data_IF_026592982639
#
_entry.id   IF_026592982639
#
_cell.length_a   1.000
_cell.length_b   1.000
_cell.length_c   1.000
_cell.angle_alpha   90.00
_cell.angle_beta   90.00
_cell.angle_gamma   90.00
#
_symmetry.space_group_name_H-M   'P 1'
#
loop_
_entity.id
_entity.type
_entity.pdbx_description
1 polymer ?
#
# COMPACT_ATOMS: atom_id res chain seq x y z
N UNK A 1 31.91 -9.32 13.97
CA UNK A 1 31.76 -10.86 14.54
C UNK A 1 32.64 -11.14 14.42
N UNK A 2 33.15 -12.10 15.65
CA UNK A 2 34.18 -12.92 16.25
C UNK A 2 33.48 -14.34 15.23
N UNK A 3 33.99 -15.27 14.52
CA UNK A 3 33.95 -16.28 13.48
C UNK A 3 35.13 -17.40 14.84
N UNK A 4 33.73 -17.94 15.40
CA UNK A 4 34.14 -18.80 16.93
C UNK A 4 33.51 -19.13 17.96
N UNK A 5 32.16 -18.02 18.28
CA UNK A 5 31.37 -18.04 19.41
C UNK A 5 30.42 -18.92 18.41
N UNK A 6 30.20 -20.39 19.85
CA UNK A 6 29.55 -21.35 19.90
C UNK A 6 27.71 -20.60 20.39
N UNK A 7 27.26 -19.46 19.30
CA UNK A 7 26.11 -19.20 19.33
C UNK A 7 24.83 -20.29 20.33
N UNK A 8 25.41 -21.71 20.00
CA UNK A 8 24.49 -22.48 20.57
C UNK A 8 23.84 -23.01 22.26
N UNK A 9 25.44 -23.15 22.53
CA UNK A 9 25.31 -22.87 24.18
C UNK A 9 25.20 -21.17 24.78
N UNK A 10 25.23 -20.41 24.08
CA UNK A 10 24.89 -19.38 24.89
C UNK A 10 23.24 -18.66 24.49
N UNK A 11 22.75 -19.38 23.44
CA UNK A 11 21.48 -19.53 23.28
C UNK A 11 20.39 -20.16 24.51
N UNK A 12 21.35 -20.75 25.83
CA UNK A 12 20.39 -20.91 26.91
C UNK A 12 18.89 -20.45 27.55
N UNK A 13 19.07 -19.07 26.85
CA UNK A 13 17.98 -18.07 27.46
C UNK A 13 16.67 -18.61 26.60
N UNK A 14 17.02 -18.75 25.20
CA UNK A 14 15.46 -19.53 24.53
C UNK A 14 14.64 -20.22 24.85
N UNK A 15 15.28 -21.34 25.82
CA UNK A 15 14.44 -22.16 26.05
C UNK A 15 13.56 -22.07 27.36
N UNK A 16 13.58 -20.58 27.93
CA UNK A 16 12.75 -20.69 29.37
C UNK A 16 11.50 -19.82 29.15
N UNK A 17 10.97 -19.65 28.06
CA UNK A 17 9.75 -18.57 28.07
C UNK A 17 8.78 -19.27 28.24
N UNK A 18 8.19 -19.34 29.35
CA UNK A 18 6.51 -19.76 29.81
C UNK A 18 5.80 -18.81 30.03
N UNK A 19 4.58 -18.69 29.23
CA UNK A 19 3.65 -17.63 29.43
C UNK A 19 2.67 -18.82 29.70
N UNK A 20 2.51 -19.24 30.65
CA UNK A 20 1.52 -20.31 30.95
C UNK A 20 0.69 -19.68 32.40
N UNK A 21 1.80 -18.88 32.53
CA UNK A 21 1.16 -18.00 34.10
C UNK A 21 0.55 -16.50 33.69
N UNK A 22 0.06 -16.51 32.34
CA UNK A 22 -0.44 -15.10 31.75
C UNK A 22 -1.42 -15.14 32.79
N UNK A 23 -1.98 -13.71 33.50
CA UNK A 23 -3.20 -13.02 34.29
C UNK A 23 -4.77 -13.37 33.50
N UNK A 24 -4.47 -13.63 32.06
CA UNK A 24 -5.48 -13.61 31.37
C UNK A 24 -6.11 -14.98 30.98
N UNK A 25 -5.04 -16.11 31.42
CA UNK A 25 -5.45 -17.74 31.47
C UNK A 25 -5.55 -18.13 30.47
N UNK A 26 -5.64 -17.40 29.33
CA UNK A 26 -5.99 -17.79 27.73
C UNK A 26 -4.53 -17.66 26.92
N UNK A 27 -4.64 -18.59 26.01
CA UNK A 27 -3.39 -18.63 24.92
C UNK A 27 -2.19 -18.95 25.46
N UNK A 28 -1.79 -20.17 26.38
CA UNK A 28 -0.67 -20.08 27.28
C UNK A 28 0.54 -20.62 26.07
N UNK A 29 1.56 -20.24 25.37
CA UNK A 29 2.79 -20.65 25.03
C UNK A 29 3.93 -21.12 26.05
N UNK A 30 4.72 -21.95 25.42
CA UNK A 30 6.07 -22.04 26.63
C UNK A 30 7.32 -22.46 25.54
N UNK A 31 8.22 -22.65 25.74
CA UNK A 31 9.49 -22.95 25.09
C UNK A 31 9.16 -23.65 24.18
N UNK A 32 8.19 -24.67 24.08
CA UNK A 32 8.35 -25.76 22.74
C UNK A 32 7.39 -25.04 21.91
N UNK A 33 6.96 -24.15 22.23
CA UNK A 33 6.42 -23.03 20.72
C UNK A 33 6.81 -22.34 20.23
N UNK A 34 8.27 -22.19 20.38
CA UNK A 34 9.40 -21.40 20.00
C UNK A 34 10.86 -21.85 19.10
N UNK A 35 10.79 -21.14 17.99
CA UNK A 35 12.14 -22.21 17.07
C UNK A 35 13.19 -21.27 18.17
N UNK A 36 14.54 -22.03 18.47
CA UNK A 36 14.57 -23.46 17.76
C UNK A 36 14.01 -24.78 18.93
N UNK A 37 13.07 -25.61 17.62
CA UNK A 37 12.31 -26.70 18.46
C UNK A 37 12.69 -27.84 18.08
N UNK A 38 13.96 -28.35 17.05
CA UNK A 38 14.18 -29.53 16.39
C UNK A 38 15.58 -29.90 16.58
N UNK A 39 16.18 -31.03 16.62
CA UNK A 39 17.75 -31.29 17.20
C UNK A 39 18.56 -31.93 15.68
N UNK A 40 19.12 -31.10 14.84
CA UNK A 40 19.59 -29.64 15.07
C UNK A 40 18.43 -28.81 14.25
N UNK A 41 18.26 -27.49 14.93
CA UNK A 41 17.52 -26.56 14.40
C UNK A 41 18.72 -25.63 13.60
N UNK A 42 18.43 -24.97 12.45
CA UNK A 42 19.32 -24.36 11.57
C UNK A 42 18.37 -23.12 11.86
N UNK A 43 19.37 -22.23 12.84
CA UNK A 43 18.97 -20.83 13.03
C UNK A 43 19.70 -20.16 11.54
N UNK A 44 19.55 -20.79 10.71
CA UNK A 44 19.76 -20.10 9.50
C UNK A 44 19.59 -20.00 7.72
N UNK A 45 20.24 -19.10 7.00
CA UNK A 45 19.02 -18.53 5.88
C UNK A 45 17.92 -17.84 6.08
N UNK A 46 17.22 -17.05 5.11
CA UNK A 46 16.23 -15.66 5.29
C UNK A 46 15.27 -16.19 6.08
N UNK A 47 15.06 -17.62 5.80
CA UNK A 47 13.83 -18.22 6.69
C UNK A 47 13.66 -18.97 8.25
N UNK A 48 14.56 -18.73 8.74
CA UNK A 48 14.81 -19.18 9.93
C UNK A 48 15.88 -18.35 10.98
N UNK A 49 16.48 -17.37 9.99
CA UNK A 49 17.65 -16.59 11.14
C UNK A 49 16.62 -15.95 12.24
N UNK A 50 17.01 -15.62 12.92
CA UNK A 50 16.88 -14.55 14.34
C UNK A 50 16.57 -13.15 14.10
N UNK A 51 16.07 -12.77 13.04
CA UNK A 51 15.97 -10.95 12.93
C UNK A 51 16.07 -9.86 13.67
N UNK A 52 14.77 -10.79 14.46
CA UNK A 52 14.12 -9.68 15.56
C UNK A 52 14.06 -10.89 16.81
N UNK A 53 13.00 -11.30 17.93
CA UNK A 53 12.81 -11.65 18.46
C UNK A 53 13.08 -13.47 18.62
N UNK A 54 11.84 -13.78 19.49
CA UNK A 54 11.81 -15.40 19.67
C UNK A 54 10.75 -15.72 18.24
N UNK A 55 11.60 -16.57 17.56
CA UNK A 55 10.59 -17.12 16.17
C UNK A 55 9.62 -18.11 16.78
N UNK A 56 8.82 -17.43 16.85
CA UNK A 56 7.00 -18.49 16.64
C UNK A 56 6.96 -19.51 15.72
N UNK A 57 6.91 -20.84 16.41
CA UNK A 57 7.15 -22.07 15.64
C UNK A 57 5.53 -22.60 14.94
N UNK A 58 5.12 -22.29 13.99
CA UNK A 58 3.67 -22.33 13.41
C UNK A 58 3.80 -23.61 13.09
N UNK A 59 4.53 -24.85 12.92
CA UNK A 59 4.52 -26.33 12.76
C UNK A 59 3.70 -26.88 13.76
N UNK A 60 3.93 -26.33 15.03
CA UNK A 60 3.50 -26.35 16.48
C UNK A 60 1.93 -26.54 16.36
N UNK A 61 1.28 -27.90 17.06
CA UNK A 61 -0.24 -27.29 16.44
C UNK A 61 -0.74 -26.43 17.83
N UNK A 62 -0.22 -26.78 19.08
CA UNK A 62 -0.49 -25.70 20.40
C UNK A 62 -0.26 -24.17 19.70
N UNK A 63 0.80 -24.24 19.02
CA UNK A 63 0.68 -22.63 18.52
C UNK A 63 0.23 -22.13 17.05
N UNK A 64 0.01 -22.74 16.64
CA UNK A 64 -1.54 -22.86 16.06
C UNK A 64 -2.60 -22.78 16.28
N UNK A 65 -3.21 -23.20 16.95
CA UNK A 65 -4.31 -22.84 17.98
C UNK A 65 -4.68 -22.02 18.63
N UNK A 66 -3.44 -21.45 19.13
CA UNK A 66 -3.48 -20.21 19.61
C UNK A 66 -3.50 -19.25 18.70
N UNK A 67 -2.45 -18.68 17.60
CA UNK A 67 -2.78 -17.94 16.79
C UNK A 67 -4.16 -17.96 16.23
N UNK A 68 -4.46 -18.95 15.84
CA UNK A 68 -6.25 -18.96 15.45
C UNK A 68 -7.34 -18.50 15.94
N UNK A 69 -7.26 -19.02 17.31
CA UNK A 69 -8.17 -18.57 18.27
C UNK A 69 -7.90 -16.99 18.70
N UNK A 70 -6.30 -16.47 18.49
CA UNK A 70 -6.26 -15.01 18.24
C UNK A 70 -6.72 -14.10 17.32
N UNK A 71 -6.59 -14.73 15.78
CA UNK A 71 -6.84 -13.63 15.01
C UNK A 71 -8.54 -13.78 14.89
N UNK A 72 -9.25 -14.84 15.57
CA UNK A 72 -10.79 -14.89 15.65
C UNK A 72 -10.88 -14.11 16.56
N UNK A 73 -10.53 -13.87 18.30
CA UNK A 73 -10.70 -12.56 19.02
C UNK A 73 -10.91 -11.33 18.30
N UNK A 74 -9.46 -10.98 17.31
CA UNK A 74 -9.35 -9.87 17.20
C UNK A 74 -10.40 -9.55 15.98
N UNK A 75 -11.17 -9.98 14.85
CA UNK A 75 -12.87 -10.24 14.47
C UNK A 75 -13.70 -9.86 15.41
N UNK A 76 -13.83 -10.32 16.43
CA UNK A 76 -15.07 -10.71 17.24
C UNK A 76 -14.88 -9.39 18.00
N UNK A 77 -13.85 -9.00 18.72
CA UNK A 77 -13.31 -8.06 20.31
C UNK A 77 -12.87 -6.81 20.21
N UNK A 78 -12.32 -7.13 19.05
CA UNK A 78 -11.30 -5.79 18.36
C UNK A 78 -12.02 -4.98 16.98
N UNK A 79 -13.22 -5.87 16.57
CA UNK A 79 -13.78 -5.40 15.36
C UNK A 79 -12.60 -4.84 14.19
N UNK A 80 -11.46 -6.06 14.18
CA UNK A 80 -11.12 -6.43 12.45
C UNK A 80 -12.06 -6.93 11.69
N UNK A 81 -11.78 -5.89 10.36
CA UNK A 81 -12.52 -6.34 9.27
C UNK A 81 -11.77 -6.88 7.88
N UNK A 82 -10.53 -7.47 8.15
CA UNK A 82 -9.64 -7.67 7.44
C UNK A 82 -7.60 -7.92 7.93
N UNK A 83 -7.18 -8.33 7.43
CA UNK A 83 -5.78 -9.01 8.13
C UNK A 83 -4.59 -8.13 6.71
N UNK A 84 -3.78 -7.53 7.54
CA UNK A 84 -2.27 -7.69 7.17
C UNK A 84 -1.48 -8.79 7.77
N UNK A 85 -1.04 -9.69 7.04
CA UNK A 85 -0.40 -10.58 7.67
C UNK A 85 1.18 -10.38 7.09
N UNK A 86 1.90 -10.33 8.65
CA UNK A 86 3.55 -10.07 8.56
C UNK A 86 4.40 -10.77 8.24
N UNK A 87 5.58 -10.67 7.39
CA UNK A 87 6.23 -11.64 7.88
C UNK A 87 6.23 -12.88 7.04
N UNK A 88 5.13 -12.87 5.87
CA UNK A 88 4.76 -14.10 5.72
C UNK A 88 5.33 -15.30 5.05
N UNK A 89 6.73 -14.49 4.67
CA UNK A 89 7.90 -15.89 4.10
C UNK A 89 8.57 -16.15 5.11
N UNK A 90 8.71 -15.88 6.43
CA UNK A 90 9.11 -16.74 7.99
C UNK A 90 8.19 -18.08 8.56
N UNK A 91 6.88 -18.01 7.44
CA UNK A 91 6.21 -19.52 7.76
C UNK A 91 5.48 -19.89 7.09
N UNK A 92 5.36 -21.26 7.16
CA UNK A 92 5.01 -21.84 5.95
C UNK A 92 3.23 -21.56 5.32
N UNK A 93 3.57 -21.76 3.73
CA UNK A 93 2.10 -21.56 3.13
C UNK A 93 0.68 -21.73 4.03
N UNK A 94 0.86 -23.41 4.16
CA UNK A 94 -0.42 -24.13 4.90
C UNK A 94 -0.37 -23.50 5.94
N UNK A 95 0.56 -23.01 7.03
CA UNK A 95 -0.10 -21.98 8.38
C UNK A 95 -1.20 -21.14 8.15
N UNK A 96 -1.15 -20.51 6.58
CA UNK A 96 -2.22 -19.52 5.91
C UNK A 96 -4.11 -20.05 5.58
N UNK A 97 -3.50 -21.18 4.82
CA UNK A 97 -4.29 -21.70 4.07
C UNK A 97 -5.30 -22.55 5.41
N UNK A 98 -4.94 -22.96 6.25
CA UNK A 98 -5.63 -23.65 7.58
C UNK A 98 -5.89 -22.64 8.34
N UNK A 99 -5.35 -21.86 8.51
CA UNK A 99 -6.33 -20.27 8.88
C UNK A 99 -7.35 -19.75 8.41
N UNK A 100 -7.34 -19.63 6.83
CA UNK A 100 -8.47 -18.82 6.23
C UNK A 100 -9.11 -19.93 6.30
N UNK A 101 -9.25 -21.29 6.42
CA UNK A 101 -10.14 -22.23 6.60
C UNK A 101 -10.95 -22.15 7.84
N UNK A 102 -10.33 -22.05 8.61
CA UNK A 102 -10.51 -22.17 10.28
C UNK A 102 -11.45 -21.01 10.40
N UNK A 103 -11.26 -19.63 9.60
CA UNK A 103 -12.12 -18.50 10.25
C UNK A 103 -13.20 -18.78 9.18
N UNK A 104 -13.17 -19.47 8.22
CA UNK A 104 -14.31 -19.53 7.12
C UNK A 104 -15.10 -20.67 7.80
N UNK A 105 -14.74 -21.58 8.48
CA UNK A 105 -15.34 -22.56 9.44
C UNK A 105 -16.36 -22.33 10.38
N UNK A 106 -16.00 -21.00 11.13
CA UNK A 106 -16.42 -19.89 12.05
C UNK A 106 -17.25 -18.98 11.78
N UNK A 107 -17.85 -18.94 10.73
CA UNK A 107 -18.07 -17.60 9.83
C UNK A 107 -17.70 -16.52 9.39
N UNK A 108 -16.59 -16.28 9.49
CA UNK A 108 -15.93 -15.49 9.53
C UNK A 108 -15.27 -15.16 8.56
N UNK A 109 -15.70 -14.35 6.72
CA UNK A 109 -15.01 -14.09 5.90
C UNK A 109 -14.41 -12.75 5.89
N UNK A 110 -13.01 -12.58 6.09
CA UNK A 110 -12.63 -11.27 5.75
C UNK A 110 -12.46 -10.95 3.87
N UNK A 111 -13.04 -9.76 4.10
CA UNK A 111 -13.06 -9.29 2.48
C UNK A 111 -11.61 -8.81 1.81
N UNK A 112 -10.64 -8.85 2.91
CA UNK A 112 -9.63 -8.79 2.95
C UNK A 112 -8.24 -9.33 3.66
N UNK A 113 -8.01 -9.93 2.90
CA UNK A 113 -6.44 -10.74 4.10
C UNK A 113 -4.81 -10.50 2.92
N UNK A 114 -4.09 -9.87 3.53
CA UNK A 114 -2.88 -9.48 2.62
C UNK A 114 -1.53 -10.30 3.16
N UNK A 115 -1.12 -10.61 2.76
CA UNK A 115 0.54 -11.35 3.15
C UNK A 115 1.77 -10.15 2.60
N UNK A 116 2.62 -9.93 3.25
CA UNK A 116 3.53 -9.03 3.27
C UNK A 116 4.88 -10.22 3.25
N UNK A 117 5.00 -10.30 1.55
CA UNK A 117 6.17 -11.32 1.68
C UNK A 117 7.32 -10.16 1.10
N UNK A 118 8.10 -9.99 1.75
CA UNK A 118 9.29 -8.96 1.23
C UNK A 118 10.77 -9.91 0.41
N UNK A 119 9.90 -9.55 -0.62
CA UNK A 119 10.77 -10.16 -1.94
C UNK A 119 10.56 -9.31 -3.44
N UNK A 120 11.75 -9.33 -3.86
CA UNK A 120 11.33 -8.51 -5.29
C UNK A 120 10.96 -9.10 -6.79
N UNK A 121 11.26 -10.56 -6.17
CA UNK A 121 10.63 -10.88 -7.48
C UNK A 121 9.04 -11.67 -8.00
N UNK A 122 8.61 -10.87 -8.43
CA UNK A 122 7.08 -11.14 -9.04
C UNK A 122 6.75 -12.23 -8.68
N UNK A 123 7.78 -13.68 -9.36
CA UNK A 123 7.45 -14.48 -9.74
C UNK A 123 7.35 -15.97 -8.04
N UNK A 124 8.27 -15.06 -7.63
CA UNK A 124 8.33 -15.62 -5.72
C UNK A 124 6.82 -14.71 -4.98
N UNK A 125 6.78 -13.80 -4.90
CA UNK A 125 5.28 -13.57 -4.41
C UNK A 125 3.99 -14.06 -4.87
N UNK A 126 3.81 -14.32 -6.52
CA UNK A 126 3.06 -15.07 -6.90
C UNK A 126 2.90 -16.65 -6.30
N UNK A 127 4.25 -17.30 -6.06
CA UNK A 127 4.52 -18.15 -5.84
C UNK A 127 4.00 -18.57 -4.20
N UNK A 128 4.27 -17.93 -3.40
CA UNK A 128 3.40 -17.91 -2.21
C UNK A 128 2.26 -17.75 -2.25
N UNK A 129 1.34 -16.60 -2.79
CA UNK A 129 0.12 -16.65 -3.16
C UNK A 129 -0.59 -18.35 -3.82
N UNK A 130 0.02 -18.70 -4.72
CA UNK A 130 -0.20 -20.14 -5.51
C UNK A 130 -0.47 -20.96 -4.12
N UNK A 131 0.45 -21.18 -3.37
CA UNK A 131 0.92 -22.33 -2.49
C UNK A 131 -0.17 -21.93 -0.67
N UNK A 132 -0.43 -21.15 -0.74
CA UNK A 132 -1.43 -20.32 0.39
C UNK A 132 -3.29 -20.80 -0.55
N UNK A 133 -3.29 -20.71 -1.33
CA UNK A 133 -4.28 -20.86 -2.02
C UNK A 133 -4.75 -22.49 -2.00
N UNK A 134 -3.47 -23.30 -2.79
CA UNK A 134 -2.83 -24.82 -2.76
C UNK A 134 -3.67 -25.64 -1.21
N UNK A 135 -3.35 -24.70 -0.41
CA UNK A 135 -3.28 -25.39 1.25
C UNK A 135 -5.15 -24.49 1.55
N UNK A 136 -6.20 -23.88 1.04
CA UNK A 136 -7.53 -23.62 0.99
C UNK A 136 -8.51 -24.75 0.82
N UNK A 137 -9.28 -24.78 1.37
CA UNK A 137 -10.26 -25.63 0.89
C UNK A 137 -11.35 -24.42 0.08
N UNK A 138 -12.00 -25.45 -1.08
CA UNK A 138 -12.52 -24.64 -2.37
C UNK A 138 -13.82 -23.88 -2.07
N UNK A 139 -14.65 -24.24 -0.94
CA UNK A 139 -15.15 -22.98 -0.17
C UNK A 139 -15.25 -21.84 0.07
N UNK A 140 -13.29 -22.07 0.90
CA UNK A 140 -12.91 -20.78 1.77
C UNK A 140 -12.28 -20.35 0.59
N UNK A 141 -11.66 -20.69 -0.76
CA UNK A 141 -11.23 -19.60 -1.73
C UNK A 141 -12.63 -19.05 -2.40
N UNK A 142 -13.56 -19.67 -2.14
CA UNK A 142 -14.67 -18.91 -2.95
C UNK A 142 -15.19 -17.74 -2.04
N UNK A 143 -14.61 -17.73 -0.43
CA UNK A 143 -15.27 -16.67 -0.01
C UNK A 143 -14.45 -15.62 0.97
N UNK A 144 -12.99 -15.80 0.99
CA UNK A 144 -12.24 -15.08 1.45
C UNK A 144 -11.23 -14.94 0.56
N UNK A 145 -11.04 -13.39 0.00
CA UNK A 145 -9.83 -13.18 -1.45
C UNK A 145 -8.97 -12.51 0.11
N UNK A 146 -7.73 -14.00 -0.78
CA UNK A 146 -6.29 -13.24 -0.29
C UNK A 146 -5.46 -13.03 -1.49
N UNK A 147 -4.40 -11.82 -0.98
CA UNK A 147 -3.67 -11.20 -1.74
C UNK A 147 -2.30 -10.92 -1.12
N UNK A 148 -1.41 -10.69 -1.78
CA UNK A 148 -0.41 -10.25 -1.53
C UNK A 148 0.60 -8.74 -1.99
N UNK A 149 1.27 -8.39 -0.85
CA UNK A 149 1.94 -6.74 -1.44
C UNK A 149 2.72 -7.04 -2.96
N UNK A 150 2.65 -6.47 -4.17
CA UNK A 150 3.30 -6.13 -5.24
C UNK A 150 5.07 -5.63 -4.55
N UNK A 151 5.87 -5.87 -4.30
CA UNK A 151 7.11 -5.75 -3.73
C UNK A 151 8.30 -5.49 -5.12
N UNK A 152 7.65 -6.18 -6.42
CA UNK A 152 8.29 -6.36 -7.18
C UNK A 152 7.99 -4.80 -8.35
N UNK A 153 6.65 -4.75 -8.37
CA UNK A 153 6.31 -3.25 -8.86
C UNK A 153 6.91 -2.41 -8.07
N UNK A 154 7.00 -2.21 -6.76
CA UNK A 154 7.09 -1.30 -5.39
C UNK A 154 8.50 -0.96 -6.19
N UNK A 155 9.30 -2.16 -6.03
CA UNK A 155 10.97 -1.90 -6.55
C UNK A 155 11.45 -1.44 -7.83
N UNK A 156 10.84 -1.64 -8.83
CA UNK A 156 10.77 -1.18 -10.62
C UNK A 156 10.09 0.44 -10.09
N UNK A 157 9.06 1.21 -9.37
CA UNK A 157 8.94 2.13 -9.28
C UNK A 157 10.05 3.21 -8.72
N UNK A 158 10.38 2.38 -7.81
CA UNK A 158 11.36 3.33 -7.05
C UNK A 158 12.96 3.36 -8.21
N UNK A 159 13.26 2.16 -8.70
CA UNK A 159 14.27 2.44 -9.89
C UNK A 159 13.99 3.78 -11.16
N UNK A 160 12.57 3.60 -11.51
CA UNK A 160 12.22 4.76 -12.64
C UNK A 160 11.99 5.99 -11.66
N UNK A 161 11.63 6.03 -10.64
CA UNK A 161 12.28 7.84 -10.00
C UNK A 161 13.77 8.17 -9.92
N UNK A 162 14.31 6.87 -8.63
CA UNK A 162 15.77 7.54 -8.38
C UNK A 162 17.08 7.13 -8.97
N UNK A 163 16.89 6.08 -9.85
CA UNK A 163 17.70 5.24 -10.82
C UNK A 163 18.13 6.07 -12.10
N UNK A 164 19.24 6.88 -12.33
CA UNK A 164 19.51 7.26 -13.38
C UNK A 164 19.69 6.44 -14.31
N UNK A 165 19.15 6.51 -15.72
CA UNK A 165 19.56 5.86 -16.86
C UNK A 165 18.30 4.64 -16.65
N UNK A 166 17.43 4.40 -15.81
CA UNK A 166 16.32 3.31 -15.78
C UNK A 166 15.52 3.67 -17.02
N UNK A 167 15.11 2.76 -17.77
CA UNK A 167 14.45 2.58 -18.54
C UNK A 167 12.35 2.31 -18.06
N UNK A 168 11.86 3.23 -18.01
CA UNK A 168 10.68 3.19 -16.97
C UNK A 168 9.60 2.28 -18.05
N UNK A 169 9.92 1.62 -19.12
CA UNK A 169 9.10 0.96 -19.76
C UNK A 169 9.09 -0.34 -18.63
N UNK A 170 10.38 -0.59 -18.49
CA UNK A 170 10.46 -2.09 -17.83
C UNK A 170 9.24 -1.59 -16.69
N UNK A 171 8.13 -0.89 -16.03
CA UNK A 171 7.17 -1.08 -15.07
C UNK A 171 5.82 -1.69 -15.93
N UNK A 172 6.02 -1.84 -17.13
CA UNK A 172 5.00 -2.49 -17.72
C UNK A 172 5.48 -4.12 -17.82
N UNK A 173 5.88 -4.48 -17.46
CA UNK A 173 6.53 -5.87 -17.07
C UNK A 173 7.23 -6.29 -15.87
N UNK A 174 7.03 -5.41 -14.60
CA UNK A 174 7.22 -5.95 -13.72
C UNK A 174 6.35 -6.24 -12.04
N UNK A 175 5.32 -6.21 -12.56
CA UNK A 175 4.17 -6.45 -11.55
C UNK A 175 3.95 -7.49 -11.48
N UNK A 176 3.28 -8.55 -10.45
CA UNK A 176 2.95 -9.71 -10.43
C UNK A 176 1.99 -10.40 -11.45
N UNK A 177 1.13 -9.14 -12.28
CA UNK A 177 0.54 -9.25 -12.99
C UNK A 177 0.88 -9.57 -14.66
N UNK A 178 2.09 -8.79 -14.93
CA UNK A 178 2.56 -8.50 -16.19
C UNK A 178 3.71 -9.42 -16.32
N UNK A 179 4.18 -9.82 -15.41
CA UNK A 179 5.72 -10.54 -15.14
C UNK A 179 5.61 -12.15 -14.49
N UNK A 180 4.55 -12.01 -13.78
CA UNK A 180 4.37 -13.33 -13.72
C UNK A 180 2.92 -14.22 -14.07
N UNK A 181 2.06 -13.28 -14.55
CA UNK A 181 0.55 -13.58 -15.01
C UNK A 181 -0.30 -13.87 -13.82
N UNK A 182 0.02 -13.60 -12.54
CA UNK A 182 -1.27 -13.07 -11.52
C UNK A 182 -2.68 -11.97 -11.57
N UNK A 183 -3.33 -12.12 -10.73
CA UNK A 183 -4.60 -11.65 -10.92
C UNK A 183 -4.56 -10.39 -9.75
N UNK A 184 -4.87 -9.28 -10.40
CA UNK A 184 -5.11 -7.86 -10.02
C UNK A 184 -6.07 -8.00 -8.70
N UNK A 185 -7.08 -9.21 -8.53
CA UNK A 185 -7.86 -9.06 -7.59
C UNK A 185 -7.23 -9.89 -6.57
N UNK A 186 -5.51 -10.10 -6.79
CA UNK A 186 -5.17 -10.90 -5.70
C UNK A 186 -4.01 -10.13 -5.06
N UNK A 187 -3.81 -9.10 -5.30
CA UNK A 187 -2.67 -8.04 -5.57
C UNK A 187 -2.96 -6.81 -4.69
N UNK A 188 -1.75 -6.17 -3.91
CA UNK A 188 -1.97 -4.89 -3.52
C UNK A 188 -0.63 -4.23 -3.97
N UNK A 189 -0.80 -3.41 -5.08
CA UNK A 189 0.39 -2.40 -5.35
C UNK A 189 0.44 -1.09 -4.13
N UNK A 190 1.55 -0.88 -4.00
CA UNK A 190 1.83 0.60 -3.47
C UNK A 190 3.18 1.15 -3.85
N UNK A 191 3.65 2.29 -3.17
CA UNK A 191 5.07 2.77 -3.96
C UNK A 191 5.60 2.73 -2.59
N UNK A 192 5.26 3.50 -1.38
CA UNK A 192 6.02 3.63 0.04
C UNK A 192 5.49 2.84 0.84
N UNK A 193 5.84 2.67 1.85
CA UNK A 193 5.55 1.81 3.12
C UNK A 193 6.33 2.33 4.49
N UNK A 194 6.11 1.80 5.56
CA UNK A 194 6.82 1.87 6.28
C UNK A 194 7.97 1.49 6.95
N UNK A 195 8.46 0.14 6.02
CA UNK A 195 9.52 -0.59 6.02
C UNK A 195 10.95 -0.13 5.18
N UNK A 196 10.16 0.75 4.30
CA UNK A 196 11.20 1.56 3.53
C UNK A 196 11.88 3.23 4.32
N UNK A 197 12.47 2.93 5.37
CA UNK A 197 12.57 4.04 5.92
C UNK A 197 14.11 4.88 6.48
N UNK A 198 14.98 3.53 5.91
CA UNK A 198 16.41 4.04 5.40
C UNK A 198 16.55 4.82 4.58
N UNK A 199 17.51 6.01 4.46
CA UNK A 199 17.99 6.58 3.60
C UNK A 199 18.38 5.56 1.72
N UNK A 200 17.82 6.16 0.93
CA UNK A 200 17.80 5.43 -0.36
C UNK A 200 16.93 4.11 -0.63
N UNK A 201 16.15 3.70 0.47
CA UNK A 201 14.72 2.87 0.42
C UNK A 201 14.03 3.36 -0.17
N UNK A 202 13.17 4.33 0.42
CA UNK A 202 11.93 4.56 -0.14
C UNK A 202 11.61 5.63 -1.66
N UNK A 203 10.83 5.46 -1.89
CA UNK A 203 10.97 6.58 -3.41
C UNK A 203 11.06 7.91 -2.73
N UNK A 204 11.92 8.12 -3.24
CA UNK A 204 12.10 9.91 -2.65
C UNK A 204 12.22 10.99 -3.77
N UNK A 205 12.30 10.88 -4.98
CA UNK A 205 12.09 11.29 -5.89
C UNK A 205 10.59 11.10 -6.76
N UNK A 206 9.70 12.04 -6.63
CA UNK A 206 8.79 11.99 -7.73
C UNK A 206 7.49 11.10 -7.06
N UNK A 207 7.37 10.95 -6.00
CA UNK A 207 6.80 9.51 -5.85
C UNK A 207 5.44 9.80 -6.31
N UNK A 208 5.12 10.68 -6.83
CA UNK A 208 3.76 11.37 -7.40
C UNK A 208 3.46 10.56 -8.52
N UNK A 209 4.64 9.98 -9.50
CA UNK A 209 4.94 9.39 -10.87
C UNK A 209 4.13 8.22 -9.98
N UNK A 210 4.73 7.18 -9.35
CA UNK A 210 4.47 5.86 -9.36
C UNK A 210 3.29 5.80 -8.85
N UNK A 211 2.01 6.96 -7.91
CA UNK A 211 0.41 6.76 -7.96
C UNK A 211 0.50 7.44 -8.91
N UNK A 212 0.54 8.05 -9.60
CA UNK A 212 0.21 8.33 -11.06
C UNK A 212 -0.18 7.01 -11.67
N UNK A 213 0.93 5.77 -11.73
CA UNK A 213 0.83 4.54 -12.46
C UNK A 213 -0.63 3.75 -11.43
N UNK A 214 -0.31 3.47 -10.38
CA UNK A 214 -1.11 2.28 -9.45
C UNK A 214 -2.27 2.90 -9.41
N UNK A 215 -2.50 4.30 -9.23
CA UNK A 215 -3.75 4.84 -9.50
C UNK A 215 -4.69 4.64 -10.55
N UNK A 216 -3.97 4.80 -12.00
CA UNK A 216 -4.80 4.95 -12.95
C UNK A 216 -4.55 3.76 -14.05
N UNK A 217 -3.77 2.82 -13.26
CA UNK A 217 -3.76 1.10 -14.05
C UNK A 217 -4.17 0.04 -13.44
N UNK A 218 -5.83 0.37 -13.53
CA UNK A 218 -6.82 -0.34 -12.76
C UNK A 218 -6.74 -2.00 -12.85
N UNK A 219 -5.22 -2.89 -13.78
CA UNK A 219 -5.24 -3.81 -13.85
C UNK A 219 -4.18 -4.44 -12.96
N UNK A 220 -3.47 -3.40 -12.37
CA UNK A 220 -2.56 -4.39 -11.53
C UNK A 220 -2.88 -4.62 -10.11
N UNK A 221 -3.72 -3.79 -9.33
CA UNK A 221 -4.14 -4.74 -8.15
C UNK A 221 -5.00 -3.78 -6.94
N UNK A 222 -5.16 -3.59 -6.39
CA UNK A 222 -5.71 -2.43 -5.37
C UNK A 222 -4.65 -1.78 -4.99
N UNK A 223 -4.59 -0.18 -5.07
CA UNK A 223 -3.75 0.70 -4.49
C UNK A 223 -3.88 0.76 -3.35
N UNK A 224 -2.59 0.41 -2.12
CA UNK A 224 -2.28 0.85 -1.20
C UNK A 224 -1.18 2.75 -1.02
N UNK A 225 -1.96 3.37 -0.74
CA UNK A 225 -1.60 5.00 -0.31
C UNK A 225 -1.12 5.02 1.20
N UNK A 226 0.01 5.55 0.86
CA UNK A 226 1.54 5.28 2.02
C UNK A 226 1.07 6.62 2.89
N UNK A 227 0.67 6.48 3.99
CA UNK A 227 -0.11 7.86 4.89
C UNK A 227 1.40 8.84 4.76
N UNK A 228 2.52 8.56 5.60
CA UNK A 228 3.20 9.62 5.20
C UNK A 228 3.73 10.58 3.86
N UNK A 229 3.32 9.65 2.22
CA UNK A 229 3.43 10.52 1.11
C UNK A 229 2.35 11.26 0.72
N UNK A 230 0.94 10.80 1.70
CA UNK A 230 -0.51 11.26 1.50
C UNK A 230 -0.30 13.07 2.16
N UNK A 231 0.44 13.02 3.62
CA UNK A 231 0.30 14.05 4.45
C UNK A 231 1.83 14.92 4.21
N UNK A 232 2.84 14.13 4.26
CA UNK A 232 4.22 14.82 4.36
C UNK A 232 5.43 13.91 4.09
N UNK A 233 6.68 14.21 4.02
CA UNK A 233 7.05 15.46 3.73
C UNK A 233 6.33 16.25 2.03
N UNK A 234 6.21 15.63 1.00
CA UNK A 234 5.87 16.42 0.07
C UNK A 234 4.20 16.95 0.01
N UNK A 235 3.73 15.98 0.74
CA UNK A 235 1.75 16.53 0.93
C UNK A 235 0.98 16.35 -0.41
N UNK A 236 1.21 15.25 -1.19
CA UNK A 236 0.90 14.75 -2.30
C UNK A 236 -0.77 14.51 -2.47
N UNK A 237 -1.20 14.42 -1.33
CA UNK A 237 -2.93 14.59 -0.66
C UNK A 237 -3.68 14.82 -1.89
N UNK A 238 -3.40 16.21 -2.69
CA UNK A 238 -4.21 16.85 -3.97
C UNK A 238 -4.04 15.96 -4.57
N UNK A 239 -2.63 15.51 -5.57
CA UNK A 239 -2.34 14.88 -6.90
C UNK A 239 -3.16 13.27 -6.13
N UNK A 240 -3.05 12.64 -5.02
CA UNK A 240 -3.75 11.38 -4.93
C UNK A 240 -4.89 11.62 -4.58
N UNK A 241 -5.75 12.21 -4.43
CA UNK A 241 -7.55 12.64 -4.46
C UNK A 241 -7.90 12.60 -5.75
N UNK A 242 -7.20 13.74 -6.49
CA UNK A 242 -7.31 13.60 -7.82
C UNK A 242 -7.11 12.45 -8.62
N UNK A 243 -6.02 11.96 -8.47
CA UNK A 243 -6.42 10.62 -9.35
C UNK A 243 -6.82 9.79 -8.57
N UNK A 244 -7.30 9.46 -7.37
CA UNK A 244 -8.84 8.77 -7.51
C UNK A 244 -10.04 8.88 -7.74
N UNK A 245 -10.53 10.39 -7.80
CA UNK A 245 -11.48 10.63 -8.55
C UNK A 245 -11.31 10.53 -9.78
N UNK A 246 -10.47 10.51 -10.46
CA UNK A 246 -10.02 10.47 -11.95
C UNK A 246 -10.65 8.54 -12.06
N UNK A 247 -9.90 7.71 -11.25
CA UNK A 247 -10.29 6.69 -11.05
C UNK A 247 -11.60 6.33 -11.43
N UNK A 248 -12.31 6.56 -10.11
CA UNK A 248 -13.82 6.60 -9.83
C UNK A 248 -14.49 6.76 -11.07
N UNK A 249 -14.49 7.93 -11.43
CA UNK A 249 -15.16 8.55 -12.70
C UNK A 249 -15.06 7.98 -13.79
N UNK A 250 -14.12 7.85 -14.29
CA UNK A 250 -13.27 7.53 -15.69
C UNK A 250 -12.96 6.04 -15.80
N UNK A 251 -11.78 5.44 -15.12
CA UNK A 251 -11.26 4.11 -15.07
C UNK A 251 -12.07 3.49 -14.59
N UNK A 252 -12.79 2.93 -13.49
CA UNK A 252 -13.42 2.07 -12.96
C UNK A 252 -14.34 1.03 -14.04
N UNK A 253 -14.26 -0.37 -13.98
CA UNK A 253 -14.43 -1.08 -14.76
C UNK A 253 -14.03 -1.27 -16.05
N UNK A 254 -12.70 -0.39 -16.59
CA UNK A 254 -12.72 -0.37 -17.87
C UNK A 254 -11.62 -2.19 -17.46
N UNK A 255 -11.53 -2.74 -18.94
CA UNK A 255 -11.74 -4.31 -19.11
C UNK A 255 -10.23 -4.08 -19.88
N UNK A 256 -9.61 -3.30 -20.29
CA UNK A 256 -8.52 -3.42 -20.55
C UNK A 256 -7.19 -2.48 -20.86
N UNK A 257 -6.41 -2.30 -20.67
CA UNK A 257 -5.49 -1.61 -20.93
C UNK A 257 -4.33 -2.40 -22.06
N UNK A 258 -3.42 -0.99 -22.79
CA UNK A 258 -2.71 -1.13 -23.94
C UNK A 258 -1.83 -0.28 -23.36
N UNK A 259 -0.48 -0.95 -23.39
CA UNK A 259 0.57 -0.02 -23.05
C UNK A 259 1.28 0.34 -24.02
N UNK A 260 1.28 1.65 -24.76
CA UNK A 260 1.08 1.88 -26.13
C UNK A 260 2.27 2.18 -26.09
N UNK A 261 3.24 2.63 -25.44
CA UNK A 261 4.89 2.91 -25.71
C UNK A 261 5.64 1.98 -25.46
N UNK A 262 5.15 0.58 -24.76
CA UNK A 262 5.53 -0.94 -24.55
C UNK A 262 6.96 -0.99 -25.61
N UNK A 263 8.19 -2.16 -24.85
CA UNK A 263 8.95 -2.96 -25.82
C UNK A 263 8.04 -3.75 -26.90
N UNK A 264 8.74 -3.05 -28.25
CA UNK A 264 8.05 -3.76 -29.49
C UNK A 264 6.61 -3.21 -29.64
N UNK A 265 6.31 -2.37 -29.23
CA UNK A 265 5.22 -1.67 -29.80
C UNK A 265 4.58 -1.54 -31.17
N UNK A 266 3.81 -1.92 -31.55
CA UNK A 266 3.45 -2.00 -32.91
C UNK A 266 2.87 -0.33 -33.10
N UNK A 267 2.89 0.49 -32.30
CA UNK A 267 2.29 1.98 -32.65
C UNK A 267 3.55 2.71 -32.75
N UNK A 268 3.05 3.63 -33.96
CA UNK A 268 4.18 4.76 -34.01
C UNK A 268 4.44 5.82 -33.45
N UNK A 269 5.26 6.29 -33.09
CA UNK A 269 5.88 7.48 -32.03
C UNK A 269 6.77 8.35 -32.72
N UNK A 270 6.58 9.57 -32.76
CA UNK A 270 7.58 10.76 -32.95
C UNK A 270 8.08 11.67 -31.82
N UNK A 271 9.18 11.15 -30.78
CA UNK A 271 9.59 12.27 -29.82
C UNK A 271 10.09 13.50 -30.41
N UNK A 272 9.36 14.50 -30.16
CA UNK A 272 9.93 16.16 -30.81
C UNK A 272 10.72 16.88 -29.35
N UNK A 273 10.12 16.21 -27.95
CA UNK A 273 11.13 15.99 -26.71
C UNK A 273 11.00 15.10 -25.65
N UNK A 274 11.66 15.11 -25.01
CA UNK A 274 12.17 13.51 -24.23
C UNK A 274 12.29 12.34 -25.47
N UNK A 275 11.99 11.22 -24.34
CA UNK A 275 12.68 9.99 -24.30
C UNK A 275 11.74 9.07 -24.64
N UNK A 276 11.68 7.62 -25.26
CA UNK A 276 10.53 6.53 -25.10
C UNK A 276 10.90 5.89 -23.41
N UNK A 277 12.62 5.78 -22.96
CA UNK A 277 12.86 5.46 -22.10
C UNK A 277 12.59 6.35 -20.27
N UNK A 278 11.85 7.12 -20.60
CA UNK A 278 11.72 8.57 -19.70
C UNK A 278 9.99 8.72 -19.84
N UNK A 279 9.66 8.02 -20.58
CA UNK A 279 7.91 8.48 -20.88
C UNK A 279 6.98 6.91 -20.75
N UNK A 280 6.00 6.41 -19.95
CA UNK A 280 5.13 5.99 -19.75
C UNK A 280 4.12 6.56 -20.27
N UNK A 281 3.19 5.70 -21.07
CA UNK A 281 2.06 5.95 -22.23
C UNK A 281 1.20 4.56 -21.90
N UNK A 282 0.12 4.64 -21.43
CA UNK A 282 -0.92 3.61 -21.99
C UNK A 282 -2.46 4.07 -21.82
N UNK A 283 -3.80 3.00 -22.95
CA UNK A 283 -4.91 3.25 -23.19
C UNK A 283 -5.75 2.61 -22.12
N UNK A 284 -6.49 3.02 -21.22
CA UNK A 284 -7.68 2.18 -20.63
C UNK A 284 -8.91 2.11 -21.45
N UNK A 285 -9.81 1.00 -22.22
CA UNK A 285 -11.11 0.48 -22.63
C UNK A 285 -11.66 0.27 -21.52
N UNK A 286 -13.18 0.66 -22.62
CA UNK A 286 -14.34 -0.32 -22.07
C UNK A 286 -15.02 -0.24 -19.89
N UNK A 287 -14.10 1.08 -19.59
CA UNK A 287 -14.48 1.40 -18.46
C UNK A 287 -16.03 1.73 -18.60
N UNK A 288 -16.48 1.71 -17.21
CA UNK A 288 -18.12 1.88 -17.65
C UNK A 288 -18.35 3.11 -17.25
N UNK A 289 -17.52 4.03 -17.52
CA UNK A 289 -17.97 5.44 -18.26
C UNK A 289 -18.04 5.74 -19.65
N UNK A 290 -17.84 4.25 -20.11
CA UNK A 290 -17.81 4.66 -21.94
C UNK A 290 -16.93 5.31 -22.23
N UNK A 291 -16.25 5.74 -21.74
CA UNK A 291 -14.70 6.64 -22.52
C UNK A 291 -14.00 6.21 -22.35
N UNK A 292 -12.71 6.27 -23.12
CA UNK A 292 -11.50 5.79 -23.47
C UNK A 292 -10.28 6.69 -22.75
N UNK A 293 -9.80 6.16 -22.09
CA UNK A 293 -8.69 7.36 -20.91
C UNK A 293 -7.24 6.66 -21.39
N UNK A 294 -6.91 7.87 -21.81
CA UNK A 294 -5.15 7.83 -21.93
C UNK A 294 -4.08 8.81 -20.94
N UNK A 295 -3.24 7.82 -20.39
CA UNK A 295 -2.24 8.49 -19.18
C UNK A 295 -1.12 8.77 -19.93
N UNK A 296 -0.63 9.81 -19.65
CA UNK A 296 0.75 9.57 -19.93
C UNK A 296 1.32 10.29 -18.45
N UNK A 297 2.67 9.30 -18.22
CA UNK A 297 3.61 9.89 -17.08
C UNK A 297 5.27 9.99 -17.54
N UNK A 298 4.98 11.52 -17.02
CA UNK A 298 6.88 12.09 -17.61
C UNK A 298 8.08 12.01 -16.76
N UNK A 299 8.72 11.01 -16.67
CA UNK A 299 10.30 10.95 -15.79
C UNK A 299 11.08 11.97 -16.11
N UNK A 300 10.90 12.12 -17.21
CA UNK A 300 11.97 13.30 -17.93
C UNK A 300 12.70 14.75 -17.21
N UNK A 301 13.65 15.11 -16.81
CA UNK A 301 13.73 16.73 -16.24
C UNK A 301 13.28 17.44 -17.81
N UNK A 302 12.36 17.32 -18.79
CA UNK A 302 11.91 17.94 -20.03
C UNK A 302 10.58 17.96 -19.78
N UNK A 303 10.15 19.25 -20.80
CA UNK A 303 8.70 18.57 -21.32
C UNK A 303 8.43 17.51 -22.20
N UNK A 304 7.88 16.92 -21.99
CA UNK A 304 7.78 15.55 -23.33
C UNK A 304 6.73 16.45 -24.30
N UNK A 305 7.08 16.10 -25.38
CA UNK A 305 6.60 16.44 -27.04
C UNK A 305 6.30 15.20 -27.91
N UNK A 306 5.32 14.89 -28.00
CA UNK A 306 5.25 13.48 -28.46
C UNK A 306 3.54 13.46 -29.45
N UNK A 307 3.98 13.01 -30.82
CA UNK A 307 3.02 12.12 -31.27
C UNK A 307 2.78 10.77 -31.58
N UNK A 308 1.97 10.07 -31.21
CA UNK A 308 2.16 8.73 -30.56
C UNK A 308 0.92 8.23 -31.59
N UNK A 309 0.52 7.11 -32.30
CA UNK A 309 -0.54 6.64 -32.40
C UNK A 309 -1.37 5.74 -31.42
N UNK A 310 -2.33 5.58 -31.23
CA UNK A 310 -3.13 5.07 -30.37
C UNK A 310 -4.20 3.69 -30.70
N UNK A 311 -4.57 3.48 -29.72
CA UNK A 311 -5.64 2.42 -30.23
C UNK A 311 -7.29 3.05 -30.52
N UNK A 312 -7.25 2.68 -31.97
CA UNK A 312 -8.46 3.54 -32.40
C UNK A 312 -9.57 2.72 -32.76
N UNK A 313 -9.74 1.20 -31.92
CA UNK A 313 -11.03 0.33 -31.50
C UNK A 313 -12.24 1.23 -30.97
N UNK A 314 -12.15 2.03 -30.37
CA UNK A 314 -13.22 2.55 -29.65
C UNK A 314 -12.95 4.29 -29.60
N UNK A 315 -12.03 4.84 -30.03
CA UNK A 315 -11.26 6.54 -30.29
C UNK A 315 -11.71 6.41 -31.41
N UNK A 316 -12.20 7.36 -32.71
CA UNK A 316 -11.44 7.66 -34.00
C UNK A 316 -11.35 9.02 -34.52
N UNK A 317 -10.32 9.03 -35.40
CA UNK A 317 -10.36 10.60 -36.06
C UNK A 317 -11.35 11.91 -35.90
N UNK A 318 -10.60 12.62 -35.52
CA UNK A 318 -11.65 13.79 -35.09
C UNK A 318 -12.17 13.76 -33.63
N UNK A 319 -11.89 12.77 -32.95
CA UNK A 319 -12.27 12.71 -31.58
C UNK A 319 -12.06 13.61 -30.49
N UNK A 320 -12.19 14.30 -29.21
CA UNK A 320 -11.20 14.60 -28.58
C UNK A 320 -10.85 14.11 -27.14
N UNK A 321 -9.47 14.33 -26.44
CA UNK A 321 -9.44 14.24 -25.27
C UNK A 321 -9.07 15.29 -24.34
N UNK A 322 -9.81 15.63 -23.14
CA UNK A 322 -9.63 16.58 -22.39
C UNK A 322 -8.66 15.99 -21.11
N UNK A 323 -7.02 16.59 -21.18
CA UNK A 323 -6.39 16.46 -19.87
C UNK A 323 -7.26 16.61 -18.31
N UNK A 324 -7.99 15.88 -17.98
CA UNK A 324 -8.55 16.40 -16.65
C UNK A 324 -8.03 16.92 -15.40
N UNK A 325 -6.61 16.87 -15.50
CA UNK A 325 -6.13 17.62 -14.51
C UNK A 325 -5.45 19.13 -14.90
N UNK A 326 -5.77 19.42 -16.34
CA UNK A 326 -5.26 20.93 -17.15
C UNK A 326 -3.85 20.64 -16.66
N UNK A 327 -2.97 19.97 -16.80
CA UNK A 327 -1.41 19.87 -17.23
C UNK A 327 -1.04 20.29 -18.31
N UNK A 328 -1.85 19.55 -19.32
CA UNK A 328 -1.33 20.20 -20.41
C UNK A 328 -1.49 21.92 -20.82
N UNK A 329 -0.45 22.09 -21.76
CA UNK A 329 -1.06 23.55 -22.31
C UNK A 329 -2.27 23.82 -23.39
N UNK A 330 -2.93 22.61 -23.64
CA UNK A 330 -4.18 22.76 -24.90
C UNK A 330 -5.52 22.06 -23.72
N UNK A 331 -6.32 22.83 -24.08
CA UNK A 331 -7.74 23.07 -23.73
C UNK A 331 -8.50 20.94 -24.00
N UNK A 332 -8.24 21.00 -25.21
CA UNK A 332 -8.19 19.20 -25.54
C UNK A 332 -6.89 19.18 -26.75
N UNK A 333 -6.90 17.61 -26.88
CA UNK A 333 -6.66 17.09 -27.74
C UNK A 333 -7.07 16.65 -28.97
N UNK A 334 -6.92 16.10 -30.03
CA UNK A 334 -7.47 15.61 -31.01
C UNK A 334 -6.68 14.47 -31.79
N UNK A 335 -7.66 13.36 -31.60
CA UNK A 335 -7.04 11.86 -32.57
C UNK A 335 -6.97 12.80 -34.09
N UNK A 336 -6.05 12.54 -35.09
CA UNK A 336 -5.73 12.76 -35.78
C UNK A 336 -6.36 12.55 -37.01
N UNK A 337 -6.01 12.29 -38.24
CA UNK A 337 -6.34 11.85 -39.43
C UNK A 337 -5.41 10.57 -39.96
N UNK A 338 -3.68 10.34 -38.80
CA UNK A 338 -3.28 9.17 -39.03
C UNK A 338 -3.01 8.19 -37.68
N UNK A 339 -4.59 8.69 -36.70
CA UNK A 339 -4.77 8.33 -35.54
C UNK A 339 -3.60 8.30 -34.34
N UNK A 340 -2.93 9.64 -34.65
CA UNK A 340 -2.06 9.95 -33.42
C UNK A 340 -2.78 11.08 -32.92
N UNK A 341 -2.18 11.01 -31.61
CA UNK A 341 -2.60 11.86 -30.58
C UNK A 341 -1.45 12.94 -30.31
N UNK A 342 -1.30 14.50 -30.21
CA UNK A 342 -0.36 14.70 -29.35
C UNK A 342 -0.18 15.18 -28.27
N UNK A 343 0.86 14.79 -27.41
CA UNK A 343 1.13 14.71 -26.03
C UNK A 343 1.92 16.18 -25.55
N UNK A 344 1.52 17.07 -24.75
CA UNK A 344 2.42 18.07 -23.96
C UNK A 344 2.83 18.39 -22.62
N UNK A 345 3.51 17.11 -21.92
CA UNK A 345 3.77 17.00 -20.48
C UNK A 345 4.81 17.44 -19.81
N UNK A 346 4.57 18.38 -18.92
CA UNK A 346 5.56 19.05 -18.09
C UNK A 346 6.74 18.00 -17.45
N UNK A 347 7.76 18.28 -17.29
CA UNK A 347 9.00 17.46 -16.93
C UNK A 347 8.38 16.59 -15.49
N UNK A 348 8.80 15.86 -14.95
CA UNK A 348 8.08 15.14 -13.38
C UNK A 348 6.87 15.34 -13.46
N UNK A 349 6.13 14.66 -13.93
CA UNK A 349 4.58 15.02 -14.12
C UNK A 349 3.84 14.46 -15.19
N UNK A 350 2.61 14.40 -15.00
CA UNK A 350 1.58 13.08 -15.64
C UNK A 350 0.09 13.78 -15.79
N UNK A 351 -0.29 13.54 -16.75
CA UNK A 351 -1.65 13.82 -17.00
C UNK A 351 -2.85 12.82 -17.74
N UNK A 352 -3.81 12.62 -17.58
CA UNK A 352 -4.85 11.57 -17.56
C UNK A 352 -5.81 12.30 -18.97
N UNK A 353 -6.10 11.88 -20.01
CA UNK A 353 -7.02 12.21 -21.12
C UNK A 353 -8.18 11.56 -21.17
N UNK A 354 -8.86 11.77 -20.74
CA UNK A 354 -10.61 11.18 -21.07
C UNK A 354 -10.86 11.76 -22.32
N UNK A 355 -11.56 11.02 -22.86
CA UNK A 355 -12.47 10.88 -24.60
C UNK A 355 -13.27 12.15 -24.07
N UNK A 356 -13.94 13.17 -25.14
CA UNK A 356 -14.72 13.80 -25.02
C UNK A 356 -14.28 15.50 -24.36
N UNK A 357 -15.34 16.81 -24.29
CA UNK A 357 -14.92 17.78 -23.80
C UNK A 357 -15.82 18.06 -22.52
N UNK A 358 -14.55 17.88 -21.32
CA UNK A 358 -14.79 18.37 -20.12
C UNK A 358 -14.25 18.95 -19.47
N UNK A 359 -13.97 20.21 -20.27
CA UNK A 359 -13.11 21.29 -19.46
C UNK A 359 -14.45 21.91 -18.15
N UNK A 360 -15.36 21.60 -18.44
CA UNK A 360 -16.75 21.66 -17.51
C UNK A 360 -16.49 20.72 -16.01
N UNK A 361 -15.94 19.74 -15.97
CA UNK A 361 -15.69 18.92 -15.17
C UNK A 361 -13.80 18.56 -14.80
N UNK A 362 -12.98 19.39 -14.95
CA UNK A 362 -11.98 19.53 -14.25
C UNK A 362 -11.57 19.15 -13.10
N UNK A 363 -10.39 18.10 -12.52
CA UNK A 363 -10.28 17.49 -11.52
C UNK A 363 -8.82 18.49 -10.84
N UNK A 364 -9.12 19.24 -9.97
CA UNK A 364 -7.45 20.55 -9.46
C UNK A 364 -7.07 19.19 -8.51
N UNK A 365 -5.63 19.01 -9.02
CA UNK A 365 -4.79 18.56 -8.44
C UNK A 365 -3.32 19.17 -7.77
N UNK A 366 -4.01 20.53 -7.97
CA UNK A 366 -2.83 21.83 -7.82
C UNK A 366 -2.82 21.76 -5.63
N UNK A 367 -1.56 21.73 -5.39
CA UNK A 367 -1.72 22.07 -3.76
C UNK A 367 -2.06 23.61 -3.52
N UNK A 368 -3.05 23.88 -2.89
CA UNK A 368 -3.43 24.89 -2.63
C UNK A 368 -2.20 26.01 -2.03
N UNK A 369 -2.08 27.52 -2.51
CA UNK A 369 -1.06 28.17 -2.32
C UNK A 369 -1.62 28.89 -1.10
N UNK A 370 -1.71 28.04 -0.03
CA UNK A 370 -1.83 28.63 1.68
C UNK A 370 -0.61 28.90 1.66
N UNK A 371 -0.34 30.27 2.23
CA UNK A 371 1.28 30.16 2.68
C UNK A 371 1.38 29.47 3.46
N UNK A 372 2.58 28.70 3.47
CA UNK A 372 3.68 27.70 4.44
C UNK A 372 3.40 28.28 5.51
N UNK A 373 2.57 28.11 6.61
CA UNK A 373 2.36 28.72 7.76
C UNK A 373 3.47 27.55 8.31
N UNK A 374 4.72 27.29 8.47
CA UNK A 374 5.49 26.59 9.71
C UNK A 374 4.81 25.80 10.04
N UNK A 375 3.95 24.70 10.18
CA UNK A 375 3.39 23.63 10.98
C UNK A 375 4.69 22.96 11.43
N UNK A 376 5.17 23.73 12.49
CA UNK A 376 5.74 22.89 13.20
C UNK A 376 4.90 21.99 13.80
N UNK A 377 5.78 20.26 13.26
CA UNK A 377 5.57 18.97 13.58
C UNK A 377 4.88 18.94 14.94
N UNK A 378 4.09 18.93 15.65
CA UNK A 378 3.59 19.14 16.72
C UNK A 378 3.68 17.28 16.99
N UNK A 379 4.66 16.88 17.84
CA UNK A 379 4.79 15.37 18.40
C UNK A 379 3.61 15.47 19.49
N UNK A 380 2.99 14.27 19.16
CA UNK A 380 2.19 13.93 20.38
C UNK A 380 2.34 12.32 20.78
N UNK A 381 2.51 11.96 21.78
CA UNK A 381 2.79 11.01 22.22
C UNK A 381 1.58 10.30 22.85
N UNK A 382 1.44 9.01 22.89
CA UNK A 382 0.13 8.50 22.95
C UNK A 382 0.62 7.13 23.98
N UNK A 383 0.40 7.31 25.87
CA UNK A 383 0.66 6.28 26.00
C UNK A 383 -0.68 5.77 26.85
N UNK A 384 -1.44 5.00 26.29
CA UNK A 384 -2.31 4.08 26.68
C UNK A 384 -1.95 3.45 27.84
N UNK A 385 -2.93 3.58 29.04
CA UNK A 385 -3.25 3.04 30.31
C UNK A 385 -4.68 1.98 30.67
N UNK A 386 -4.37 0.74 30.08
CA UNK A 386 -5.27 0.21 30.24
C UNK A 386 -6.05 -0.56 31.21
N UNK A 387 -5.19 -0.57 32.53
CA UNK A 387 -6.14 -0.77 33.53
C UNK A 387 -6.60 0.62 34.49
N UNK A 388 -6.35 1.52 33.84
CA UNK A 388 -7.31 2.75 34.42
C UNK A 388 -8.32 3.64 33.70
N UNK A 389 -8.33 3.34 32.47
CA UNK A 389 -9.42 4.34 31.86
C UNK A 389 -9.32 5.39 31.07
N UNK A 390 -7.62 5.85 31.36
CA UNK A 390 -6.93 6.92 30.87
C UNK A 390 -5.81 6.61 29.94
N UNK A 391 -5.97 7.59 28.84
CA UNK A 391 -4.62 7.48 27.79
C UNK A 391 -3.95 8.85 28.34
N UNK A 392 -3.22 8.90 28.37
CA UNK A 392 -2.02 9.87 28.38
C UNK A 392 -1.34 10.00 27.59
N UNK A 393 -1.35 11.98 27.20
CA UNK A 393 -1.29 12.32 25.99
C UNK A 393 0.03 13.33 26.50
N UNK A 394 1.46 13.39 25.84
CA UNK A 394 2.56 14.09 26.24
C UNK A 394 2.71 14.51 24.37
N UNK A 395 3.09 16.15 24.59
CA UNK A 395 3.24 16.84 23.62
C UNK A 395 4.74 17.75 23.92
N UNK A 396 5.64 18.10 22.68
CA UNK A 396 6.71 19.01 22.84
C UNK A 396 6.52 20.38 22.98
N UNK A 397 5.14 21.19 22.29
CA UNK A 397 4.97 22.39 22.40
C UNK A 397 3.84 23.05 23.93
N UNK A 398 4.85 24.15 23.96
CA UNK A 398 4.07 25.04 25.28
C UNK A 398 2.99 25.90 24.51
N UNK A 399 2.59 25.58 23.31
CA UNK A 399 1.33 26.17 22.49
C UNK A 399 -0.04 24.88 23.06
N UNK A 400 -0.96 25.93 23.29
CA UNK A 400 -2.24 25.00 23.15
C UNK A 400 -2.43 24.39 22.04
N UNK A 401 -2.88 22.76 22.09
CA UNK A 401 -2.96 22.24 20.98
C UNK A 401 -4.71 21.46 20.94
N UNK A 402 -5.17 21.38 19.62
CA UNK A 402 -6.67 20.35 19.78
C UNK A 402 -6.68 19.03 19.17
N UNK A 403 -6.72 17.62 19.90
CA UNK A 403 -6.77 16.42 19.52
C UNK A 403 -8.11 15.94 19.59
N UNK A 404 -8.20 15.41 18.17
CA UNK A 404 -9.53 15.18 18.07
C UNK A 404 -9.19 13.04 18.32
N UNK A 405 -10.27 12.77 18.60
CA UNK A 405 -10.41 11.35 19.02
C UNK A 405 -11.05 10.49 18.34
N UNK A 406 -10.81 9.73 17.14
CA UNK A 406 -11.90 9.05 15.65
C UNK A 406 -11.82 7.54 16.06
N UNK A 407 -13.21 7.11 15.85
CA UNK A 407 -13.19 5.68 15.77
C UNK A 407 -12.82 4.99 14.33
N UNK A 408 -12.81 3.87 14.26
CA UNK A 408 -12.34 3.25 12.56
C UNK A 408 -13.01 3.71 11.68
N UNK A 409 -14.30 4.26 11.98
CA UNK A 409 -15.17 4.87 10.62
C UNK A 409 -14.83 6.22 10.49
N UNK A 410 -13.61 6.75 11.19
CA UNK A 410 -13.41 8.29 11.26
C UNK A 410 -14.88 9.33 11.91
N UNK A 411 -15.53 8.56 12.55
CA UNK A 411 -16.75 9.50 14.01
C UNK A 411 -15.29 10.26 14.82
N UNK A 412 -16.27 11.32 14.66
CA UNK A 412 -15.51 11.93 16.32
C UNK A 412 -16.43 11.81 17.60
N UNK A 413 -15.28 11.23 18.13
CA UNK A 413 -16.06 10.10 19.78
C UNK A 413 -15.51 11.84 20.63
N UNK A 414 -14.27 12.38 20.59
CA UNK A 414 -13.85 13.24 21.59
C UNK A 414 -12.99 14.47 20.61
N UNK A 415 -13.41 15.43 21.56
CA UNK A 415 -12.13 16.33 21.46
C UNK A 415 -11.73 17.03 22.80
N UNK A 416 -10.21 17.06 22.80
CA UNK A 416 -9.71 17.47 24.10
C UNK A 416 -8.36 18.52 23.70
N UNK A 417 -8.97 19.90 24.09
CA UNK A 417 -8.19 21.04 24.23
C UNK A 417 -6.72 20.62 25.25
N UNK A 418 -5.36 20.20 24.53
CA UNK A 418 -4.83 20.03 25.17
C UNK A 418 -4.25 21.68 25.92
N UNK A 419 -4.10 21.51 26.91
CA UNK A 419 -3.00 23.19 27.94
C UNK A 419 -1.73 23.29 27.81
N UNK A 420 -1.15 24.18 28.58
CA UNK A 420 0.68 23.99 27.99
C UNK A 420 1.38 23.68 28.95
N UNK A 421 0.76 22.72 29.99
CA UNK A 421 1.64 21.75 30.85
C UNK A 421 2.13 20.12 30.11
N UNK A 422 2.07 20.46 28.75
CA UNK A 422 2.82 19.36 28.07
C UNK A 422 2.34 17.64 28.20
N UNK A 423 1.14 17.86 28.97
CA UNK A 423 0.77 16.44 29.11
C UNK A 423 -1.25 16.42 29.98
N UNK A 424 -2.02 15.60 28.96
CA UNK A 424 -3.10 15.49 29.98
C UNK A 424 -3.95 13.81 30.26
N UNK A 425 -4.74 14.34 30.44
CA UNK A 425 -5.34 12.90 30.31
C UNK A 425 -7.02 12.71 29.85
N UNK A 426 -6.65 11.72 28.82
CA UNK A 426 -7.81 11.72 27.97
C UNK A 426 -8.67 10.80 28.78
N UNK A 427 -10.11 10.75 29.13
CA UNK A 427 -10.64 9.83 29.96
C UNK A 427 -11.63 9.38 28.80
N UNK A 428 -11.65 7.74 28.88
CA UNK A 428 -11.69 6.79 27.62
C UNK A 428 -12.95 6.07 28.76
N UNK A 429 -13.53 6.13 29.93
CA UNK A 429 -14.67 5.51 30.49
C UNK A 429 -15.83 5.45 29.92
N UNK A 430 -16.16 6.52 28.89
CA UNK A 430 -17.42 6.40 27.88
C UNK A 430 -17.14 5.96 26.50
N UNK A 431 -15.93 5.25 26.06
CA UNK A 431 -15.63 4.95 24.86
C UNK A 431 -15.83 3.33 25.08
N UNK A 432 -16.50 2.78 23.88
CA UNK A 432 -17.05 1.70 23.91
C UNK A 432 -15.67 0.58 23.40
N UNK A 433 -15.37 -0.52 24.08
CA UNK A 433 -14.73 -1.57 23.45
C UNK A 433 -14.07 -1.27 21.93
N UNK A 434 -12.70 -1.10 21.48
CA UNK A 434 -12.45 -0.63 19.84
C UNK A 434 -11.05 -0.06 19.80
N UNK A 435 -11.06 -0.04 18.77
CA UNK A 435 -9.51 0.61 18.17
C UNK A 435 -10.03 2.33 18.44
N UNK A 436 -8.87 3.29 18.85
CA UNK A 436 -8.97 5.02 18.33
C UNK A 436 -7.68 5.52 17.77
N UNK A 437 -8.25 6.86 17.20
CA UNK A 437 -7.18 7.04 16.31
C UNK A 437 -6.93 8.88 16.66
N UNK A 438 -5.69 8.77 17.76
CA UNK A 438 -5.59 10.75 18.38
C UNK A 438 -4.78 11.36 16.26
N UNK A 439 -5.84 12.49 16.17
CA UNK A 439 -5.44 13.44 15.38
C UNK A 439 -5.40 14.83 15.93
N UNK A 440 -4.70 15.72 15.11
CA UNK A 440 -4.59 17.26 15.23
C UNK A 440 -4.96 17.89 13.77
N UNK A 441 -4.78 18.70 14.12
CA UNK A 441 -5.12 19.86 12.53
C UNK A 441 -3.61 19.68 11.80
N UNK A 442 -2.50 19.08 12.05
CA UNK A 442 -1.32 19.46 11.78
C UNK A 442 -1.78 17.59 11.37
N UNK A 443 -2.49 16.81 11.41
CA UNK A 443 -2.08 15.20 10.89
C UNK A 443 -2.35 13.90 11.92
N UNK A 444 -2.28 13.05 12.01
CA UNK A 444 -2.12 11.71 12.94
C UNK A 444 -1.23 11.94 13.68
N UNK A 445 -1.91 11.69 14.82
CA UNK A 445 -0.43 11.80 15.74
C UNK A 445 -0.33 10.35 16.59
N UNK A 446 -1.29 9.36 16.63
CA UNK A 446 -1.02 8.06 17.43
C UNK A 446 -2.62 7.20 17.41
N UNK A 447 -2.78 6.11 18.03
CA UNK A 447 -3.74 4.97 18.11
C UNK A 447 -3.54 4.58 19.78
N UNK A 448 -5.00 3.93 20.18
CA UNK A 448 -5.38 3.27 21.06
C UNK A 448 -6.10 2.80 21.13
N UNK A 449 -6.03 1.54 21.96
CA UNK A 449 -6.99 0.71 22.31
C UNK A 449 -7.50 0.32 23.19
N UNK A 450 -9.45 0.23 23.08
CA UNK A 450 -9.95 0.58 24.63
C UNK A 450 -10.41 -1.18 24.78
N UNK A 451 -9.75 -1.85 25.66
CA UNK A 451 -10.42 -3.36 25.83
C UNK A 451 -11.96 -3.11 26.69
#
# INVERSE_FOLDING_TARGET
GGLGADIQDQIGYQTMTDFTNMNSGLGAMKYLNFKPNGSPTQLGGDLDAMLFFYDVDQNVGSTRDVLFENTKWMWQEIGARGFRVDAVKHFPANFMGDLLDYLHDNGIDPPMVVGESYDFSAGVLKGWLDEVQFHMDDDTKAAIDIRVFDFSLRFNLEQASDAFGYDVRNLFNSSIVDAAGGSGFNVVTFVNNHDFRDPGQPVDNNPELGYAYILTNNKLGVPCVYHTDYFAPNNLKYQIDGLMEAHRRYIFGASQVDYLNRFGTPYASNYISGFPNSTLLYQLSNAESGREVIVVINYAGETLKLDHTINTANIFPGDTLTDIFSVSPYDFVTVNGSNQVYFEIPARSFAVFVEGDLRDELIDISTPVTNAVNQIERSVRCYPNPAADWVMLEWDTNQPMTVQVTDMQGRNIALSTLQTDNRTLLDTRLLTPGMYFLSTPDGWKGQFIKQ
#
